data_IF_902644953818
#
_entry.id   IF_902644953818
#
_cell.length_a   1.000
_cell.length_b   1.000
_cell.length_c   1.000
_cell.angle_alpha   90.00
_cell.angle_beta   90.00
_cell.angle_gamma   90.00
#
_symmetry.space_group_name_H-M   'P 1'
#
loop_
_entity.id
_entity.type
_entity.pdbx_description
1 polymer ?
#
# COMPACT_ATOMS: atom_id res chain seq x y z
N UNK A 1 3.41 -44.67 -13.78
CA UNK A 1 3.91 -44.04 -12.85
C UNK A 1 4.49 -42.85 -13.19
N UNK A 2 4.35 -42.28 -14.34
CA UNK A 2 5.31 -40.60 -14.64
C UNK A 2 4.60 -39.74 -14.21
N UNK A 3 2.59 -40.05 -14.55
CA UNK A 3 2.09 -38.49 -14.42
C UNK A 3 2.05 -38.14 -12.80
N UNK A 4 1.66 -39.14 -11.93
CA UNK A 4 2.21 -38.76 -10.10
C UNK A 4 3.46 -37.63 -9.93
N UNK A 5 4.41 -37.99 -10.30
CA UNK A 5 5.48 -37.32 -10.58
C UNK A 5 5.22 -35.78 -11.17
N UNK A 6 5.07 -35.44 -12.51
CA UNK A 6 4.95 -34.45 -12.98
C UNK A 6 3.65 -33.64 -11.83
N UNK A 7 2.53 -34.28 -11.77
CA UNK A 7 1.78 -33.80 -10.67
C UNK A 7 2.40 -32.74 -9.65
N UNK A 8 3.11 -33.98 -8.92
CA UNK A 8 4.40 -32.66 -7.60
C UNK A 8 4.89 -32.07 -8.58
N UNK A 9 6.15 -32.21 -9.73
CA UNK A 9 6.76 -31.03 -10.06
C UNK A 9 5.82 -29.80 -10.16
N UNK A 10 4.42 -29.79 -10.57
CA UNK A 10 3.45 -28.58 -11.23
C UNK A 10 2.91 -27.81 -9.71
N UNK A 11 3.01 -29.00 -9.14
CA UNK A 11 2.52 -27.96 -7.29
C UNK A 11 3.67 -27.80 -6.35
N UNK A 12 5.16 -28.03 -6.57
CA UNK A 12 6.07 -27.35 -6.15
C UNK A 12 6.42 -26.26 -7.08
N UNK A 13 5.82 -26.28 -8.22
CA UNK A 13 6.40 -24.81 -8.71
C UNK A 13 5.48 -24.05 -8.86
N UNK A 14 4.43 -24.42 -8.38
CA UNK A 14 3.34 -23.26 -8.15
C UNK A 14 3.41 -22.70 -6.56
N UNK A 15 3.99 -23.49 -5.72
CA UNK A 15 4.24 -23.33 -4.39
C UNK A 15 5.47 -21.77 -4.33
N UNK A 16 6.48 -22.78 -5.26
CA UNK A 16 7.64 -21.53 -5.45
C UNK A 16 7.28 -20.22 -5.99
N UNK A 17 6.23 -20.33 -6.93
CA UNK A 17 6.07 -19.56 -7.79
C UNK A 17 4.74 -18.35 -6.74
N UNK A 18 4.33 -18.78 -5.98
CA UNK A 18 3.28 -18.05 -4.95
C UNK A 18 4.46 -17.30 -3.98
N UNK A 19 5.14 -17.91 -3.29
CA UNK A 19 5.73 -17.79 -2.33
C UNK A 19 6.90 -16.31 -2.74
N UNK A 20 7.31 -15.76 -3.85
CA UNK A 20 7.96 -15.07 -4.91
C UNK A 20 7.41 -14.11 -5.29
N UNK A 21 5.90 -14.21 -5.52
CA UNK A 21 5.27 -13.45 -6.44
C UNK A 21 4.75 -12.69 -5.26
N UNK A 22 4.52 -13.12 -4.24
CA UNK A 22 3.33 -12.42 -2.73
C UNK A 22 4.50 -11.42 -2.28
N UNK A 23 5.40 -11.71 -2.21
CA UNK A 23 6.41 -10.78 -1.44
C UNK A 23 7.27 -9.59 -2.06
N UNK A 24 6.98 -9.68 -3.85
CA UNK A 24 6.95 -8.99 -4.40
C UNK A 24 5.86 -7.96 -4.61
N UNK A 25 5.01 -8.48 -4.80
CA UNK A 25 3.49 -7.99 -5.03
C UNK A 25 3.37 -7.46 -3.43
N UNK A 26 3.75 -7.13 -2.27
CA UNK A 26 3.10 -6.94 -1.36
C UNK A 26 4.49 -5.29 -1.05
N UNK A 27 5.71 -5.53 -1.55
CA UNK A 27 6.38 -4.25 -1.85
C UNK A 27 5.49 -3.12 -2.73
N UNK A 28 5.14 -3.68 -4.02
CA UNK A 28 4.51 -2.56 -4.71
C UNK A 28 3.04 -2.06 -4.47
N UNK A 29 2.92 -2.80 -3.67
CA UNK A 29 1.46 -2.43 -3.21
C UNK A 29 1.68 -1.50 -1.55
N UNK A 30 2.65 -1.77 -0.89
CA UNK A 30 2.83 -1.02 0.18
C UNK A 30 3.34 0.80 -0.45
N UNK A 31 4.34 0.88 -1.42
CA UNK A 31 4.66 1.91 -2.19
C UNK A 31 3.45 3.04 -2.91
N UNK A 32 2.26 1.57 -3.45
CA UNK A 32 0.94 2.26 -3.96
C UNK A 32 0.39 3.37 -3.07
N UNK A 33 0.42 2.48 -1.41
CA UNK A 33 -0.01 2.95 -0.02
C UNK A 33 0.69 4.34 0.13
N UNK A 34 2.08 4.21 0.05
CA UNK A 34 2.53 5.77 0.49
C UNK A 34 2.22 6.61 -0.52
N UNK A 35 2.21 6.20 -1.63
CA UNK A 35 1.91 7.35 -2.70
C UNK A 35 0.49 8.24 -2.31
N UNK A 36 -0.70 7.07 -2.18
CA UNK A 36 -1.73 7.69 -1.76
C UNK A 36 -2.29 7.95 -1.02
N UNK A 37 -1.54 7.97 -0.10
CA UNK A 37 -0.95 8.56 1.64
C UNK A 37 -0.47 9.91 1.69
N UNK A 38 0.44 10.47 0.56
CA UNK A 38 0.96 11.40 0.12
C UNK A 38 -0.25 12.25 -0.50
N UNK A 39 -0.95 11.75 -1.78
CA UNK A 39 -1.88 12.43 -2.30
C UNK A 39 -2.95 12.69 -1.46
N UNK A 40 -3.43 11.99 -0.22
CA UNK A 40 -4.70 12.32 0.65
C UNK A 40 -4.43 13.83 2.06
N UNK A 41 -2.80 13.14 1.61
CA UNK A 41 -2.48 14.90 2.25
C UNK A 41 -2.32 16.00 1.77
N UNK A 42 -2.11 15.90 0.20
CA UNK A 42 -2.08 17.27 -0.12
C UNK A 42 -3.72 17.82 -0.61
N UNK A 43 -4.80 16.66 -0.79
CA UNK A 43 -5.99 16.99 -1.17
C UNK A 43 -6.89 17.26 0.19
N UNK A 44 -6.61 16.10 1.49
CA UNK A 44 -7.20 16.96 2.61
C UNK A 44 -6.49 16.88 4.11
N UNK A 45 -5.35 17.58 3.52
CA UNK A 45 -4.64 18.37 5.19
C UNK A 45 -5.01 18.76 6.18
N UNK A 46 -6.58 19.46 5.42
CA UNK A 46 -7.45 20.44 6.34
C UNK A 46 -8.04 19.89 7.28
N UNK A 47 -8.22 18.40 7.30
CA UNK A 47 -8.72 17.32 8.52
C UNK A 47 -7.79 17.18 9.31
N UNK A 48 -6.60 17.41 9.14
CA UNK A 48 -5.41 17.27 9.87
C UNK A 48 -4.81 18.67 10.51
N UNK A 49 -5.60 19.82 10.18
CA UNK A 49 -5.63 21.38 10.59
C UNK A 49 -4.48 21.99 9.89
N UNK A 50 -4.23 21.24 8.75
CA UNK A 50 -2.98 21.91 7.62
C UNK A 50 -3.94 22.75 6.59
N UNK A 51 -3.81 24.30 6.95
CA UNK A 51 -4.76 24.89 5.77
C UNK A 51 -4.54 24.64 4.20
N UNK A 52 -5.44 24.58 3.74
CA UNK A 52 -5.28 24.00 2.17
C UNK A 52 -6.02 25.25 1.23
N UNK A 53 -5.04 26.29 0.46
CA UNK A 53 -5.68 27.34 -0.16
C UNK A 53 -6.79 26.58 -1.71
N UNK A 54 -6.90 25.30 -1.64
CA UNK A 54 -7.90 24.86 -2.42
C UNK A 54 -9.08 23.79 -1.96
N UNK A 55 -8.86 23.54 -1.05
CA UNK A 55 -10.00 22.51 -0.40
C UNK A 55 -11.47 22.49 -0.92
N UNK A 56 -11.90 23.97 -1.14
CA UNK A 56 -12.86 24.19 -1.96
C UNK A 56 -13.25 23.27 -3.08
N UNK A 57 -12.05 23.16 -3.98
CA UNK A 57 -12.09 22.06 -5.58
C UNK A 57 -11.85 20.80 -5.05
N UNK A 58 -11.24 20.59 -4.20
CA UNK A 58 -10.75 18.99 -3.67
C UNK A 58 -11.87 18.38 -3.02
N UNK A 59 -13.37 19.23 -2.69
CA UNK A 59 -14.30 18.56 -2.44
C UNK A 59 -15.57 17.64 -3.62
N UNK A 60 -15.14 18.02 -4.64
CA UNK A 60 -15.42 17.34 -5.93
C UNK A 60 -14.95 15.55 -6.16
N UNK A 61 -13.54 15.89 -5.58
CA UNK A 61 -12.96 14.37 -5.70
C UNK A 61 -13.35 13.57 -4.41
N UNK A 62 -13.55 14.13 -3.56
CA UNK A 62 -14.41 13.72 -2.67
C UNK A 62 -15.05 12.11 -2.20
N UNK A 63 -16.15 12.33 -3.58
CA UNK A 63 -16.74 10.79 -3.63
C UNK A 63 -16.13 9.65 -4.50
N UNK A 64 -15.17 10.16 -5.13
CA UNK A 64 -14.04 8.75 -5.54
C UNK A 64 -13.25 8.61 -4.12
N UNK A 65 -13.05 9.42 -3.97
CA UNK A 65 -11.75 8.62 -2.42
C UNK A 65 -12.25 8.62 -1.28
N UNK A 66 -13.22 8.67 -1.07
CA UNK A 66 -14.53 8.86 -0.06
C UNK A 66 -14.20 7.31 0.64
N UNK A 67 -14.46 5.97 -0.20
CA UNK A 67 -13.47 4.70 0.50
C UNK A 67 -12.96 4.41 0.76
N UNK A 68 -12.07 5.03 0.47
CA UNK A 68 -10.19 5.10 0.86
C UNK A 68 -9.86 5.55 2.12
N UNK A 69 -10.94 6.69 2.64
CA UNK A 69 -10.64 7.97 3.83
C UNK A 69 -10.44 7.02 5.53
N UNK A 70 -11.29 5.72 5.74
CA UNK A 70 -11.27 5.41 6.86
C UNK A 70 -10.06 4.04 6.89
N UNK A 71 -9.95 3.81 5.46
CA UNK A 71 -8.66 2.51 5.83
C UNK A 71 -7.15 3.83 5.55
N UNK A 72 -7.21 5.28 5.00
CA UNK A 72 -6.06 6.28 4.99
C UNK A 72 -5.94 6.34 6.95
N UNK A 73 -7.40 7.02 7.23
CA UNK A 73 -6.94 7.88 8.31
C UNK A 73 -5.85 6.51 9.65
N UNK A 74 -6.75 5.53 9.59
CA UNK A 74 -6.08 4.25 10.48
C UNK A 74 -4.43 4.21 10.10
N UNK A 75 -3.86 4.40 8.77
CA UNK A 75 -2.67 3.98 8.26
C UNK A 75 -1.65 5.24 9.35
N UNK A 76 -2.26 6.46 8.46
CA UNK A 76 -1.91 7.22 9.61
C UNK A 76 -1.89 7.84 11.08
N UNK A 77 -2.86 7.29 11.52
CA UNK A 77 -2.71 7.32 12.94
C UNK A 77 -2.17 6.63 13.65
N UNK A 78 -1.63 4.95 13.00
CA UNK A 78 -0.64 3.92 13.62
C UNK A 78 0.90 4.43 12.48
N UNK A 79 0.89 5.30 12.06
CA UNK A 79 2.51 5.94 11.64
C UNK A 79 3.08 6.75 12.72
N UNK A 80 3.74 5.85 13.53
CA UNK A 80 4.48 6.25 14.14
C UNK A 80 6.13 7.09 14.00
N UNK A 81 6.55 6.44 12.89
CA UNK A 81 8.08 7.43 12.41
C UNK A 81 8.45 6.92 11.23
N UNK A 82 7.77 8.06 10.15
CA UNK A 82 8.23 7.71 8.93
C UNK A 82 10.05 7.32 8.32
N UNK A 83 10.68 7.99 9.06
CA UNK A 83 12.04 7.25 8.81
C UNK A 83 12.22 5.97 9.23
N UNK A 84 11.51 5.21 9.70
CA UNK A 84 11.45 3.73 10.73
C UNK A 84 11.10 3.00 9.52
N UNK A 85 10.11 3.51 8.77
CA UNK A 85 9.20 2.60 7.53
C UNK A 85 9.72 2.90 6.71
N UNK A 86 10.26 3.84 6.10
CA UNK A 86 11.29 4.00 4.58
C UNK A 86 13.08 3.20 5.07
N UNK A 87 13.44 3.80 6.24
CA UNK A 87 14.58 2.48 6.79
C UNK A 87 14.23 0.89 6.47
N UNK A 88 13.41 0.12 7.20
CA UNK A 88 12.55 -0.44 6.49
C UNK A 88 12.42 -1.17 5.26
N UNK A 89 12.04 -0.21 4.70
CA UNK A 89 11.80 -0.47 2.38
C UNK A 89 12.84 -0.66 1.72
N UNK A 90 14.14 0.07 2.68
CA UNK A 90 15.39 0.43 1.65
C UNK A 90 16.37 -0.78 1.81
N UNK A 91 15.86 -2.16 2.62
CA UNK A 91 16.80 -2.75 3.65
C UNK A 91 18.48 -2.26 4.08
N UNK A 92 18.65 -1.19 4.54
CA UNK A 92 19.74 -0.53 5.56
C UNK A 92 20.08 -1.54 6.73
N UNK A 93 20.13 -3.11 6.47
CA UNK A 93 20.70 -3.31 7.49
C UNK A 93 22.13 -2.75 8.04
#
# INVERSE_FOLDING_TARGET
>A
MVGRIKKILYYAKLFMFGTFLDKRSAVVRKEAFDENDDLMLLLFGDYLGIPNPISYYMLELLPYVASDMDAWERRIQNRKMILAEKAAQFDFD
#
